data_IF_951370561906
#
_entry.id   IF_951370561906
#
_cell.length_a   1.000
_cell.length_b   1.000
_cell.length_c   1.000
_cell.angle_alpha   90.00
_cell.angle_beta   90.00
_cell.angle_gamma   90.00
#
_symmetry.space_group_name_H-M   'P 1'
#
loop_
_entity.id
_entity.type
_entity.pdbx_description
1 polymer ?
#
# COMPACT_ATOMS: atom_id res chain seq x y z
N UNK A 1 21.99 -47.66 21.39
CA UNK A 1 20.32 -47.26 21.53
C UNK A 1 20.25 -46.41 22.74
N UNK A 2 20.09 -45.19 23.42
CA UNK A 2 19.87 -44.55 24.30
C UNK A 2 18.71 -43.33 23.76
N UNK A 3 17.33 -43.39 23.82
CA UNK A 3 16.47 -42.56 24.25
C UNK A 3 17.02 -41.59 25.52
N UNK A 4 17.07 -40.17 24.88
CA UNK A 4 16.99 -39.22 25.94
C UNK A 4 15.76 -38.36 25.73
N UNK A 5 15.10 -38.54 27.27
CA UNK A 5 13.69 -37.29 27.20
C UNK A 5 14.17 -35.99 26.69
N UNK A 6 13.43 -35.56 25.98
CA UNK A 6 13.03 -34.15 25.52
C UNK A 6 12.09 -33.28 26.71
N UNK A 7 12.05 -32.56 27.76
CA UNK A 7 11.59 -32.02 28.33
C UNK A 7 10.41 -31.22 27.75
N UNK A 8 9.56 -31.45 27.86
CA UNK A 8 8.09 -30.69 27.62
C UNK A 8 7.83 -29.62 28.62
N UNK A 9 8.55 -28.06 27.97
CA UNK A 9 8.28 -26.80 28.52
C UNK A 9 7.10 -26.59 28.09
N UNK A 10 5.99 -26.28 29.42
CA UNK A 10 4.28 -25.93 29.16
C UNK A 10 4.69 -24.27 28.50
N UNK A 11 4.19 -24.51 27.64
CA UNK A 11 3.20 -22.94 26.66
C UNK A 11 2.67 -22.14 27.63
N UNK A 12 3.31 -20.96 28.05
CA UNK A 12 2.24 -20.04 29.08
C UNK A 12 1.56 -19.14 28.21
N UNK A 13 0.43 -19.30 27.99
CA UNK A 13 -0.54 -18.49 26.84
C UNK A 13 -0.52 -16.96 27.49
N UNK A 14 0.29 -16.08 26.68
CA UNK A 14 0.33 -14.68 26.97
C UNK A 14 1.57 -13.67 25.84
N UNK A 15 2.34 -14.86 25.55
CA UNK A 15 3.71 -13.91 24.99
C UNK A 15 3.45 -14.08 23.13
N UNK A 16 3.46 -13.34 22.69
CA UNK A 16 3.70 -13.27 20.88
C UNK A 16 2.91 -13.46 20.06
N UNK A 17 2.18 -12.43 19.42
CA UNK A 17 1.58 -13.12 18.23
C UNK A 17 2.32 -12.27 17.02
N UNK A 18 3.59 -12.04 17.40
CA UNK A 18 4.90 -11.84 16.47
C UNK A 18 5.70 -12.80 17.03
N UNK A 19 6.23 -13.85 16.37
CA UNK A 19 7.21 -14.73 16.08
C UNK A 19 8.31 -14.09 15.41
N UNK A 20 9.47 -14.14 16.04
CA UNK A 20 10.67 -13.87 15.19
C UNK A 20 10.90 -14.56 14.12
N UNK A 21 10.55 -13.83 12.82
CA UNK A 21 11.07 -13.78 11.18
C UNK A 21 11.97 -13.20 11.27
N UNK A 22 12.90 -13.99 10.87
CA UNK A 22 14.25 -13.31 10.40
C UNK A 22 14.96 -11.86 10.00
N UNK A 23 15.69 -11.44 10.03
CA UNK A 23 16.85 -10.59 9.73
C UNK A 23 16.83 -9.33 8.65
N UNK A 24 15.25 -9.42 8.07
CA UNK A 24 14.99 -8.51 7.60
C UNK A 24 14.16 -7.10 8.15
N UNK A 25 15.68 -6.04 8.30
CA UNK A 25 14.65 -5.09 9.45
C UNK A 25 13.29 -4.36 8.87
N UNK A 26 12.14 -4.66 8.42
CA UNK A 26 10.93 -3.92 7.75
C UNK A 26 10.73 -2.86 9.33
N UNK A 27 10.23 -2.05 8.68
CA UNK A 27 9.74 -1.09 9.36
C UNK A 27 8.04 -1.25 10.35
N UNK A 28 8.28 -1.86 11.48
CA UNK A 28 7.23 -2.30 12.00
C UNK A 28 6.34 -1.24 11.98
N UNK A 29 4.96 -0.48 12.27
CA UNK A 29 3.89 0.25 12.36
C UNK A 29 3.78 0.73 13.32
N UNK A 30 3.59 -0.59 14.57
CA UNK A 30 2.75 -0.50 15.70
C UNK A 30 3.89 -0.62 16.74
N UNK A 31 4.80 -1.37 16.43
CA UNK A 31 5.91 -1.57 17.82
C UNK A 31 7.21 -1.05 17.08
N UNK A 32 8.25 -0.30 18.09
CA UNK A 32 9.17 0.73 17.92
C UNK A 32 10.61 -0.23 17.88
N UNK A 33 11.66 -0.09 17.87
CA UNK A 33 12.98 -0.33 17.93
C UNK A 33 13.07 -1.07 18.96
N UNK A 34 12.92 -0.42 19.62
CA UNK A 34 12.74 -1.22 21.44
C UNK A 34 11.05 -1.83 21.84
N UNK A 35 10.75 -2.17 21.17
CA UNK A 35 9.93 -2.96 21.53
C UNK A 35 8.86 -2.00 22.26
N UNK A 36 8.19 -0.93 22.39
CA UNK A 36 7.62 -0.52 22.69
C UNK A 36 6.57 0.11 21.47
N UNK A 37 4.97 0.36 21.75
CA UNK A 37 4.39 0.45 21.24
C UNK A 37 3.87 2.18 21.16
N UNK A 38 3.83 2.18 19.42
CA UNK A 38 4.40 3.31 19.20
C UNK A 38 2.76 3.95 19.75
N UNK A 39 3.10 5.77 20.05
CA UNK A 39 1.78 6.21 21.22
C UNK A 39 0.49 6.42 19.83
N UNK A 40 0.47 6.70 18.87
CA UNK A 40 -0.85 6.60 18.08
C UNK A 40 -0.87 4.98 18.27
N UNK A 41 -0.76 4.29 18.49
CA UNK A 41 -1.36 2.52 18.51
C UNK A 41 -1.71 2.04 19.70
N UNK A 42 -1.52 2.76 21.01
CA UNK A 42 -1.81 2.95 22.56
C UNK A 42 -3.38 1.93 22.53
N UNK A 43 -4.44 3.07 22.00
CA UNK A 43 -5.96 2.64 22.16
C UNK A 43 -5.83 0.99 21.16
N UNK A 44 -5.08 1.26 20.45
CA UNK A 44 -5.53 -0.03 19.38
C UNK A 44 -4.61 -1.21 19.97
N UNK A 45 -3.56 -1.28 20.45
CA UNK A 45 -2.99 -1.86 21.24
C UNK A 45 -4.01 -2.74 22.35
N UNK A 46 -4.30 -1.71 23.21
CA UNK A 46 -5.13 -2.05 24.81
C UNK A 46 -6.59 -2.70 23.72
N UNK A 47 -6.94 -2.33 23.02
CA UNK A 47 -8.15 -3.22 22.40
C UNK A 47 -8.00 -4.43 21.94
N UNK A 48 -6.53 -4.83 21.46
CA UNK A 48 -6.40 -6.10 20.89
C UNK A 48 -5.89 -6.81 21.59
N UNK A 49 -5.19 -6.44 23.20
CA UNK A 49 -4.83 -7.14 24.34
C UNK A 49 -6.58 -7.79 25.16
N UNK A 50 -7.34 -6.62 24.83
CA UNK A 50 -8.75 -7.00 25.38
C UNK A 50 -9.66 -7.93 24.54
N UNK A 51 -8.94 -8.14 23.63
CA UNK A 51 -10.11 -8.70 22.87
C UNK A 51 -9.64 -10.75 22.49
N UNK A 52 -10.98 -11.32 22.22
CA UNK A 52 -10.16 -12.59 22.51
C UNK A 52 -9.51 -13.26 21.26
N UNK A 53 -8.85 -13.82 20.83
CA UNK A 53 -8.20 -14.43 19.92
C UNK A 53 -9.23 -15.02 18.93
N UNK A 54 -10.30 -16.17 19.17
CA UNK A 54 -11.46 -16.40 18.41
C UNK A 54 -12.74 -14.85 18.23
N UNK A 55 -12.62 -14.24 18.30
CA UNK A 55 -12.71 -12.53 17.94
C UNK A 55 -12.32 -12.21 17.01
N UNK A 56 -11.31 -12.36 16.88
CA UNK A 56 -9.89 -11.56 15.93
C UNK A 56 -9.80 -12.68 14.98
N UNK A 57 -9.88 -13.96 14.65
CA UNK A 57 -10.21 -15.07 13.50
C UNK A 57 -11.24 -14.81 13.09
N UNK A 58 -12.80 -15.09 13.93
CA UNK A 58 -14.26 -14.62 13.81
C UNK A 58 -14.02 -13.39 12.56
N UNK A 59 -13.32 -12.17 12.77
CA UNK A 59 -13.53 -11.07 11.75
C UNK A 59 -12.53 -11.36 11.02
N UNK A 60 -11.56 -12.12 10.85
CA UNK A 60 -11.08 -11.77 9.61
C UNK A 60 -11.66 -13.14 8.56
N UNK A 61 -12.25 -14.16 9.02
CA UNK A 61 -12.76 -14.91 8.17
C UNK A 61 -14.45 -14.22 7.46
N UNK A 62 -14.83 -13.04 8.58
CA UNK A 62 -16.60 -12.30 7.77
C UNK A 62 -15.54 -11.55 7.01
N UNK A 63 -14.58 -10.93 6.69
CA UNK A 63 -14.03 -9.92 5.92
C UNK A 63 -13.48 -10.85 4.82
N UNK A 64 -13.14 -12.10 4.95
CA UNK A 64 -12.82 -12.66 3.46
C UNK A 64 -14.35 -12.99 3.17
N UNK A 65 -15.34 -13.79 3.71
CA UNK A 65 -15.97 -13.93 3.08
C UNK A 65 -16.91 -12.75 2.47
N UNK A 66 -16.83 -11.86 3.61
CA UNK A 66 -17.25 -9.71 2.68
C UNK A 66 -16.78 -10.04 1.35
N UNK A 67 -15.30 -9.77 1.00
CA UNK A 67 -14.45 -9.80 0.01
C UNK A 67 -14.89 -10.67 -1.15
N UNK A 68 -15.01 -11.83 -0.80
CA UNK A 68 -15.89 -12.99 -1.92
C UNK A 68 -17.04 -12.58 -2.60
N UNK A 69 -17.84 -12.43 -1.23
CA UNK A 69 -19.45 -12.08 -1.68
C UNK A 69 -19.53 -10.68 -2.76
N UNK A 70 -18.62 -10.16 -2.71
CA UNK A 70 -18.51 -8.57 -3.49
C UNK A 70 -17.99 -8.70 -4.70
N UNK A 71 -17.01 -9.72 -5.16
CA UNK A 71 -15.23 -10.15 -6.38
C UNK A 71 -14.72 -9.42 -5.98
N UNK A 72 -14.22 -8.81 -4.70
CA UNK A 72 -12.88 -8.28 -4.60
C UNK A 72 -11.79 -8.75 -4.81
N UNK A 73 -11.26 -9.65 -6.12
CA UNK A 73 -10.23 -10.37 -6.64
C UNK A 73 -9.46 -9.77 -7.42
N UNK A 74 -8.36 -10.26 -7.70
CA UNK A 74 -7.32 -9.82 -8.51
C UNK A 74 -7.08 -10.75 -9.84
N UNK A 75 -7.05 -10.64 -10.92
CA UNK A 75 -7.05 -11.70 -11.84
C UNK A 75 -5.14 -11.85 -11.31
N UNK A 76 -4.85 -13.38 -11.43
CA UNK A 76 -3.63 -13.78 -11.76
C UNK A 76 -2.85 -13.81 -13.38
N UNK A 77 -2.00 -13.11 -13.71
CA UNK A 77 -1.48 -13.19 -14.73
C UNK A 77 -0.32 -14.68 -15.25
N UNK A 78 0.26 -15.55 -16.20
CA UNK A 78 1.11 -16.20 -16.29
C UNK A 78 0.23 -17.56 -16.34
N UNK A 79 1.37 -18.15 -16.32
CA UNK A 79 0.15 -19.84 -16.09
C UNK A 79 -0.41 -20.40 -15.42
N UNK A 80 -0.74 -19.53 -14.20
CA UNK A 80 -2.43 -19.16 -13.90
C UNK A 80 -3.48 -18.78 -14.23
N UNK A 81 -3.03 -17.96 -15.37
CA UNK A 81 -3.93 -16.81 -15.77
C UNK A 81 -5.49 -17.49 -16.06
N UNK A 82 -6.50 -16.78 -15.48
CA UNK A 82 -8.01 -17.51 -15.43
C UNK A 82 -8.28 -17.66 -14.08
N UNK A 83 -7.21 -17.81 -12.84
CA UNK A 83 -7.66 -18.09 -11.73
C UNK A 83 -8.01 -16.34 -11.23
N UNK A 84 -8.99 -16.14 -10.53
CA UNK A 84 -9.36 -15.10 -9.23
C UNK A 84 -9.00 -15.07 -8.07
N UNK A 85 -8.32 -14.61 -7.38
CA UNK A 85 -7.54 -14.83 -6.15
C UNK A 85 -7.96 -13.24 -5.78
N UNK A 86 -8.50 -13.94 -4.39
CA UNK A 86 -9.01 -12.82 -3.29
C UNK A 86 -8.29 -11.63 -2.99
N UNK A 87 -8.18 -10.33 -2.84
CA UNK A 87 -7.38 -9.23 -2.52
C UNK A 87 -7.26 -9.75 -0.97
N UNK A 88 -6.08 -10.24 -0.10
CA UNK A 88 -5.49 -10.64 0.88
C UNK A 88 -6.19 -8.97 1.83
N UNK A 89 -6.81 -8.86 2.89
CA UNK A 89 -7.05 -7.55 3.93
C UNK A 89 -6.56 -8.19 5.10
N UNK A 90 -5.63 -7.36 5.37
CA UNK A 90 -5.52 -6.81 7.11
C UNK A 90 -6.33 -6.45 8.11
N UNK A 91 -7.24 -7.21 8.79
CA UNK A 91 -8.14 -6.38 9.84
C UNK A 91 -7.76 -5.38 10.64
N UNK A 92 -5.99 -5.43 10.62
CA UNK A 92 -5.28 -4.65 11.76
C UNK A 92 -5.38 -3.69 10.81
N UNK A 93 -5.68 -2.25 11.17
CA UNK A 93 -5.96 -0.72 10.50
C UNK A 93 -4.33 -0.51 10.75
N UNK A 94 -4.11 0.16 9.37
CA UNK A 94 -2.74 0.99 9.26
C UNK A 94 -2.70 3.08 10.08
N UNK A 95 -2.46 2.86 10.91
CA UNK A 95 -2.76 4.10 11.76
C UNK A 95 -1.48 4.99 11.24
N UNK A 96 -1.64 6.13 10.21
CA UNK A 96 -1.05 7.02 10.17
C UNK A 96 -1.30 8.49 10.62
N UNK A 97 -0.53 8.73 11.96
CA UNK A 97 -0.74 10.03 12.60
C UNK A 97 -0.64 11.24 11.33
N UNK A 98 -1.44 12.35 12.04
CA UNK A 98 -2.26 13.64 11.65
C UNK A 98 -0.54 13.99 10.78
N UNK A 99 0.71 14.54 11.87
CA UNK A 99 1.49 15.20 11.62
C UNK A 99 2.39 14.15 9.84
N UNK A 100 2.57 13.19 9.94
CA UNK A 100 3.14 12.18 8.97
C UNK A 100 1.92 11.97 7.82
N UNK A 101 0.24 12.25 7.92
CA UNK A 101 -0.28 12.30 6.88
C UNK A 101 0.27 13.94 6.41
N UNK A 102 -0.25 14.83 6.90
CA UNK A 102 0.73 16.12 6.35
C UNK A 102 1.46 15.97 5.39
N UNK A 103 2.77 15.71 5.97
CA UNK A 103 3.75 15.29 5.04
C UNK A 103 3.60 14.64 3.59
N UNK A 104 3.00 13.41 3.99
CA UNK A 104 2.76 12.60 2.96
C UNK A 104 2.21 13.31 1.68
N UNK A 105 0.76 14.22 2.39
CA UNK A 105 0.07 14.68 1.25
C UNK A 105 0.08 15.61 0.67
N UNK A 106 1.21 16.01 1.36
CA UNK A 106 1.92 17.51 0.95
C UNK A 106 2.79 16.90 -1.05
N UNK A 107 3.59 15.81 -0.26
CA UNK A 107 4.39 15.19 -1.58
C UNK A 107 3.38 14.83 -2.87
N UNK A 108 2.54 13.80 -2.34
CA UNK A 108 0.99 13.49 -3.00
C UNK A 108 0.94 14.43 -3.92
N UNK A 109 0.32 15.69 -3.36
CA UNK A 109 -0.04 16.87 -4.12
C UNK A 109 0.82 17.36 -5.35
N UNK A 110 2.02 17.36 -4.76
CA UNK A 110 2.90 17.97 -5.69
C UNK A 110 2.89 16.81 -7.15
N UNK A 111 3.72 15.74 -6.10
CA UNK A 111 3.40 14.76 -8.08
C UNK A 111 2.24 15.07 -8.24
N UNK A 112 0.75 14.66 -8.02
CA UNK A 112 -0.34 14.08 -9.10
C UNK A 112 -0.05 15.82 -9.95
N UNK A 113 -0.07 17.15 -9.42
CA UNK A 113 0.11 18.42 -9.94
C UNK A 113 0.78 18.33 -11.09
N UNK A 114 2.32 17.87 -10.96
CA UNK A 114 3.40 17.66 -12.08
C UNK A 114 2.47 16.58 -13.17
N UNK A 115 2.30 15.66 -12.92
CA UNK A 115 1.34 14.24 -13.70
C UNK A 115 0.37 15.31 -14.30
N UNK A 116 -0.17 16.42 -14.06
CA UNK A 116 -1.51 16.67 -14.57
C UNK A 116 -0.92 18.11 -15.58
N UNK A 117 0.37 19.02 -15.07
CA UNK A 117 1.18 19.16 -16.03
C UNK A 117 2.11 18.94 -16.64
N UNK A 118 2.61 18.10 -16.58
CA UNK A 118 2.73 16.41 -18.09
C UNK A 118 2.19 16.49 -19.06
N UNK A 119 0.84 15.63 -18.47
CA UNK A 119 -0.45 15.66 -19.56
C UNK A 119 -0.85 17.03 -20.01
N UNK A 120 -1.16 18.26 -19.85
CA UNK A 120 -1.08 19.42 -20.37
C UNK A 120 -0.35 19.71 -21.53
N UNK A 121 1.19 19.23 -20.99
CA UNK A 121 1.54 19.69 -22.09
C UNK A 121 2.44 18.54 -23.36
N UNK A 122 2.22 17.84 -23.06
CA UNK A 122 2.08 16.59 -23.46
C UNK A 122 0.84 16.55 -24.78
N UNK A 123 -0.32 17.01 -24.59
CA UNK A 123 -1.52 17.23 -25.39
C UNK A 123 -1.54 18.47 -26.14
N UNK A 124 -0.59 20.06 -25.21
CA UNK A 124 -0.81 20.92 -26.15
C UNK A 124 0.88 21.56 -26.97
N UNK A 125 1.70 22.27 -26.24
CA UNK A 125 3.25 22.72 -26.51
C UNK A 125 4.11 21.53 -26.70
N UNK A 126 4.06 20.49 -26.12
CA UNK A 126 4.97 19.10 -25.80
C UNK A 126 6.39 19.64 -25.95
N UNK A 127 6.16 20.98 -24.42
CA UNK A 127 7.97 21.39 -24.24
C UNK A 127 9.03 20.25 -23.62
N UNK A 128 8.20 19.58 -23.05
CA UNK A 128 9.23 18.74 -22.42
C UNK A 128 9.60 17.38 -23.19
N UNK A 129 9.11 17.45 -24.71
CA UNK A 129 9.50 16.75 -25.63
C UNK A 129 10.54 17.20 -26.28
N UNK A 130 10.22 18.39 -26.86
CA UNK A 130 11.11 19.59 -27.97
C UNK A 130 12.36 19.40 -27.19
N UNK A 131 12.41 19.19 -25.46
CA UNK A 131 13.48 19.53 -24.87
C UNK A 131 14.23 18.61 -24.78
N UNK A 132 13.63 16.89 -24.98
CA UNK A 132 14.65 15.85 -25.25
C UNK A 132 14.39 15.28 -23.87
N UNK A 133 13.69 15.60 -22.81
CA UNK A 133 13.75 15.20 -21.56
C UNK A 133 12.74 14.11 -21.17
N UNK A 134 11.81 14.08 -22.03
CA UNK A 134 11.32 12.34 -22.68
C UNK A 134 11.44 12.28 -23.61
N UNK A 135 12.01 11.36 -24.12
CA UNK A 135 11.65 10.85 -25.33
C UNK A 135 10.46 10.73 -25.82
N UNK A 136 9.90 11.27 -27.29
CA UNK A 136 8.76 11.28 -27.91
C UNK A 136 8.27 10.59 -28.11
N UNK A 137 8.52 8.89 -28.42
CA UNK A 137 8.05 7.79 -29.02
C UNK A 137 7.94 7.51 -27.85
N UNK A 138 8.11 7.05 -26.46
CA UNK A 138 7.49 6.96 -26.07
C UNK A 138 6.01 7.34 -25.20
N UNK A 139 6.22 8.51 -25.94
CA UNK A 139 4.67 9.16 -25.43
C UNK A 139 3.55 8.70 -26.34
N UNK A 140 3.92 9.44 -27.76
CA UNK A 140 3.15 9.88 -28.90
C UNK A 140 3.48 8.42 -29.74
N UNK A 141 3.63 7.00 -29.44
CA UNK A 141 3.87 5.84 -30.08
C UNK A 141 2.94 5.10 -29.16
N UNK A 142 2.96 5.51 -27.55
CA UNK A 142 2.54 4.69 -26.79
C UNK A 142 0.88 4.63 -27.07
N UNK A 143 0.42 3.19 -27.06
CA UNK A 143 -1.09 2.92 -27.03
C UNK A 143 -2.25 3.66 -26.07
N UNK A 144 -1.53 4.09 -25.19
CA UNK A 144 -2.50 4.98 -24.03
C UNK A 144 -2.55 6.16 -24.37
N UNK A 145 -1.44 6.73 -25.85
CA UNK A 145 -1.74 7.95 -25.73
C UNK A 145 -2.84 8.66 -26.88
N UNK A 146 -3.78 9.78 -26.73
CA UNK A 146 -5.24 9.69 -27.29
C UNK A 146 -4.82 10.98 -28.34
N UNK A 147 -5.00 10.73 -29.17
CA UNK A 147 -4.70 11.97 -30.50
C UNK A 147 -5.91 12.89 -30.42
N UNK A 148 -6.59 12.87 -30.31
CA UNK A 148 -8.49 13.23 -30.17
C UNK A 148 -8.28 14.25 -28.74
N UNK A 149 -7.33 14.54 -28.26
CA UNK A 149 -7.51 14.93 -27.07
C UNK A 149 -6.11 15.68 -27.45
N UNK A 150 -5.42 16.14 -28.46
CA UNK A 150 -4.49 17.08 -28.90
C UNK A 150 -4.94 18.71 -29.09
N UNK A 151 -4.64 19.85 -28.05
CA UNK A 151 -5.24 21.01 -28.43
C UNK A 151 -6.58 21.15 -27.29
N UNK A 152 -6.69 20.21 -26.70
CA UNK A 152 -7.94 20.30 -26.08
C UNK A 152 -8.03 20.54 -24.20
N UNK A 153 -8.52 21.85 -24.41
CA UNK A 153 -8.58 22.59 -23.09
C UNK A 153 -9.85 22.17 -22.11
N UNK A 154 -9.11 20.79 -21.40
CA UNK A 154 -9.94 20.47 -19.97
C UNK A 154 -10.49 21.10 -18.89
N UNK A 155 -11.53 21.26 -18.77
CA UNK A 155 -12.18 22.10 -17.48
C UNK A 155 -11.26 22.20 -16.60
N UNK A 156 -10.76 23.26 -15.65
CA UNK A 156 -10.04 23.17 -14.85
C UNK A 156 -8.06 22.82 -14.87
N UNK A 157 -7.74 22.10 -16.06
CA UNK A 157 -6.50 21.73 -16.50
C UNK A 157 -6.62 20.01 -15.25
N UNK A 158 -7.72 19.57 -14.97
CA UNK A 158 -7.44 18.03 -14.12
C UNK A 158 -8.06 17.26 -15.51
N UNK A 159 -6.41 16.70 -15.80
CA UNK A 159 -6.85 15.40 -17.16
C UNK A 159 -6.81 14.33 -16.28
N UNK A 160 -6.37 13.92 -14.70
CA UNK A 160 -6.53 13.10 -13.61
C UNK A 160 -7.67 13.38 -12.16
N UNK A 161 -8.61 12.63 -12.62
CA UNK A 161 -9.52 13.10 -11.78
C UNK A 161 -9.39 12.41 -10.02
N UNK A 162 -8.85 10.98 -10.40
CA UNK A 162 -8.68 10.34 -9.07
C UNK A 162 -7.50 9.56 -9.70
N UNK A 163 -6.58 10.21 -8.81
CA UNK A 163 -4.70 9.23 -9.22
C UNK A 163 -4.70 8.55 -7.14
N UNK A 164 -4.82 7.06 -8.22
CA UNK A 164 -4.51 5.83 -6.85
C UNK A 164 -2.99 6.04 -6.93
N UNK A 165 -2.08 6.47 -5.88
CA UNK A 165 -1.03 6.35 -5.81
C UNK A 165 -0.13 5.23 -4.83
N UNK A 166 0.02 5.01 -5.14
CA UNK A 166 0.32 3.54 -4.29
C UNK A 166 1.98 4.04 -3.40
N UNK A 167 2.02 3.81 -2.10
CA UNK A 167 3.07 3.77 -1.32
C UNK A 167 3.38 2.86 -0.46
N UNK A 168 4.95 2.60 -0.23
CA UNK A 168 5.83 1.95 0.70
C UNK A 168 6.24 3.02 1.82
N UNK A 169 6.04 2.10 3.01
CA UNK A 169 7.04 2.87 4.20
C UNK A 169 8.12 1.74 4.38
N UNK A 170 9.57 2.86 4.37
CA UNK A 170 10.67 2.16 4.68
C UNK A 170 10.57 2.13 6.44
N UNK A 171 10.75 3.44 6.62
CA UNK A 171 11.03 3.99 7.96
C UNK A 171 10.13 5.24 8.51
N UNK A 172 10.52 5.32 9.44
CA UNK A 172 10.14 6.92 10.23
C UNK A 172 9.75 7.93 9.81
N UNK A 173 8.55 8.27 9.05
CA UNK A 173 8.63 9.31 8.56
C UNK A 173 9.09 9.12 6.68
N UNK A 174 9.77 7.86 6.26
CA UNK A 174 9.82 7.85 5.12
C UNK A 174 8.95 6.62 4.23
N UNK A 175 8.77 7.47 3.06
CA UNK A 175 7.35 7.21 2.16
C UNK A 175 8.23 7.10 1.05
N UNK A 176 7.70 5.64 0.48
CA UNK A 176 8.39 6.03 -1.65
C UNK A 176 7.46 5.87 -2.49
N UNK A 177 6.65 6.19 -3.43
CA UNK A 177 6.09 6.07 -4.58
C UNK A 177 6.42 4.98 -4.90
N UNK A 178 5.27 4.12 -5.44
CA UNK A 178 5.73 2.78 -6.05
C UNK A 178 4.96 2.91 -7.43
N UNK A 179 4.02 3.44 -7.65
CA UNK A 179 3.28 3.97 -8.86
C UNK A 179 2.24 4.79 -8.82
N UNK A 180 1.39 4.93 -10.21
CA UNK A 180 0.41 6.29 -9.68
C UNK A 180 -0.78 5.66 -11.07
#
# INVERSE_FOLDING_TARGET
>A
PAFSGGTETADVPGRTFFSKRSDMNFYNEMVDTDGGIRPHYWRYDEWLRATPPERIARKRAEADLAFHRVGITFAVYGEEAGKERLIPFDIIPRIIPAAEWRALQSGLRQRVRALNLFLHDVYHDQEILKAGIVPAAQVLENAQYRPVMQGVDVPGGIYAHIAGVDIVRAGAGEFYVLED
#
